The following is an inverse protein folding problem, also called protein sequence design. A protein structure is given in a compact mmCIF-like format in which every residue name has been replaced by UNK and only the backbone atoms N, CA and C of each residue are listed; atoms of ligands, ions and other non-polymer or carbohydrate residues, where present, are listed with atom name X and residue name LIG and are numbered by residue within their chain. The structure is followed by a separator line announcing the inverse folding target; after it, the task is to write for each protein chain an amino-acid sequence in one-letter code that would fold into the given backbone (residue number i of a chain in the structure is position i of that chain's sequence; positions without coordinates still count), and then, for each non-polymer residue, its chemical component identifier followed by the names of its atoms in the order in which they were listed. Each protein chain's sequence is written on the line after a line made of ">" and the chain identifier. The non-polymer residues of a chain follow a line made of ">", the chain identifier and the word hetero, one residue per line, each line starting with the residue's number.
data_IF_060714845095
#
_entry.id   IF_060714845095
#
_cell.length_a   1.000
_cell.length_b   1.000
_cell.length_c   1.000
_cell.angle_alpha   90.00
_cell.angle_beta   90.00
_cell.angle_gamma   90.00
#
_symmetry.space_group_name_H-M   'P 1'
#
loop_
_entity.id
_entity.type
_entity.pdbx_description
1 polymer ?
#
# COMPACT_ATOMS: atom_id res chain seq x y z
N UNK A 1 -32.92 47.15 -16.48
CA UNK A 1 -32.56 48.72 -15.93
C UNK A 1 -33.08 49.39 -14.96
N UNK A 2 -32.34 49.51 -13.80
CA UNK A 2 -30.94 50.22 -13.77
C UNK A 2 -30.39 49.57 -12.70
N UNK A 3 -28.61 49.28 -12.36
CA UNK A 3 -27.47 49.86 -12.54
C UNK A 3 -27.84 51.34 -10.57
N UNK A 4 -27.64 50.88 -9.94
CA UNK A 4 -26.92 51.48 -8.99
C UNK A 4 -26.34 51.24 -7.97
N UNK A 5 -24.97 51.16 -7.91
CA UNK A 5 -24.58 50.45 -6.88
C UNK A 5 -24.11 51.22 -5.53
N UNK A 6 -24.57 50.45 -4.06
CA UNK A 6 -24.05 51.25 -2.82
C UNK A 6 -22.45 50.41 -2.79
N UNK A 7 -21.78 51.50 -2.54
CA UNK A 7 -20.41 51.46 -2.31
C UNK A 7 -20.73 51.73 -0.30
N UNK A 8 -19.80 51.10 0.49
CA UNK A 8 -19.98 50.98 1.82
C UNK A 8 -19.12 52.82 1.76
N UNK A 9 -19.55 53.53 2.86
CA UNK A 9 -19.33 54.71 3.60
C UNK A 9 -17.76 54.87 4.04
N UNK A 10 -16.37 55.28 3.38
CA UNK A 10 -15.30 55.58 3.80
C UNK A 10 -15.22 56.50 4.56
N UNK A 11 -15.58 56.37 5.67
CA UNK A 11 -15.44 57.91 6.76
C UNK A 11 -14.13 58.29 6.87
N UNK A 12 -13.65 59.10 6.82
CA UNK A 12 -12.53 59.63 6.76
C UNK A 12 -11.25 59.56 8.33
N UNK A 13 -10.11 58.79 7.93
CA UNK A 13 -8.98 59.83 8.52
C UNK A 13 -7.34 59.78 7.58
N UNK A 14 -7.98 61.31 6.62
CA UNK A 14 -6.88 61.48 6.16
C UNK A 14 -6.55 63.02 6.46
N UNK A 15 -5.00 62.98 7.91
CA UNK A 15 -4.90 64.23 7.38
C UNK A 15 -3.04 63.83 8.31
N UNK A 16 -1.90 63.32 7.21
CA UNK A 16 -0.70 63.96 7.67
C UNK A 16 0.41 63.47 7.02
N UNK A 17 0.73 64.19 5.77
CA UNK A 17 2.24 64.84 5.64
C UNK A 17 2.68 63.67 4.74
N UNK A 18 2.94 64.13 3.72
CA UNK A 18 4.67 64.41 2.75
C UNK A 18 4.98 62.94 2.37
N UNK A 19 4.79 62.92 0.85
CA UNK A 19 5.93 62.42 -0.19
C UNK A 19 7.40 62.10 0.36
N UNK A 20 7.99 61.18 0.65
CA UNK A 20 9.59 61.07 0.11
C UNK A 20 9.53 59.72 -0.61
N UNK A 21 10.08 59.21 -2.14
CA UNK A 21 10.70 58.40 -2.06
C UNK A 21 9.69 56.92 -2.54
N UNK A 22 9.87 56.32 -3.72
CA UNK A 22 9.66 55.22 -4.17
C UNK A 22 11.12 54.26 -3.80
N UNK A 23 11.06 53.40 -2.53
CA UNK A 23 11.77 52.17 -2.46
C UNK A 23 11.17 51.19 -3.48
N UNK A 24 12.37 50.72 -4.04
CA UNK A 24 12.23 49.33 -4.57
C UNK A 24 12.30 48.46 -4.05
N UNK A 25 10.85 47.68 -3.66
CA UNK A 25 10.36 45.89 -3.53
C UNK A 25 11.83 45.74 -3.91
N UNK A 26 12.33 45.22 -2.33
CA UNK A 26 13.34 43.73 -2.38
C UNK A 26 12.54 42.60 -2.14
N UNK A 27 12.78 41.70 -2.91
CA UNK A 27 12.57 40.46 -3.18
C UNK A 27 12.64 39.74 -1.56
N UNK A 28 11.43 39.16 -1.01
CA UNK A 28 11.95 38.31 0.01
C UNK A 28 12.86 37.67 0.06
N UNK A 29 13.65 37.78 1.43
CA UNK A 29 15.02 37.02 1.65
C UNK A 29 15.07 35.88 1.24
N UNK A 30 15.51 35.05 0.57
CA UNK A 30 15.15 33.54 0.20
C UNK A 30 15.56 32.98 1.01
N UNK A 31 14.59 32.07 1.53
CA UNK A 31 14.78 31.30 2.97
C UNK A 31 16.21 30.65 2.64
N UNK A 32 16.69 30.77 3.95
CA UNK A 32 18.19 29.75 4.18
C UNK A 32 18.06 28.19 3.58
N UNK A 33 18.94 27.80 2.13
CA UNK A 33 18.95 27.11 1.73
C UNK A 33 19.60 26.36 3.24
N UNK A 34 19.28 25.14 4.00
CA UNK A 34 20.14 24.47 4.77
C UNK A 34 21.14 23.69 4.13
N UNK A 35 22.24 24.20 4.08
CA UNK A 35 23.06 23.36 3.56
C UNK A 35 23.43 22.19 4.39
N UNK A 36 23.30 20.89 3.48
CA UNK A 36 23.59 19.60 3.89
C UNK A 36 25.10 19.50 4.45
N UNK A 37 25.01 19.00 5.78
CA UNK A 37 26.45 18.76 6.12
C UNK A 37 26.58 17.49 6.92
N UNK A 38 27.89 16.93 7.13
CA UNK A 38 27.96 15.37 7.78
C UNK A 38 27.08 14.28 6.83
N UNK A 39 26.89 13.45 7.40
CA UNK A 39 26.13 12.44 6.45
C UNK A 39 25.11 12.69 5.55
N UNK A 40 24.37 13.97 5.57
CA UNK A 40 23.33 13.95 4.31
C UNK A 40 24.34 15.04 3.73
N UNK A 41 25.29 15.42 3.53
CA UNK A 41 26.33 16.01 2.17
C UNK A 41 27.12 15.11 1.74
N UNK A 42 27.23 13.77 2.02
CA UNK A 42 28.06 12.26 1.50
C UNK A 42 27.53 11.98 0.08
N UNK A 43 28.01 11.42 -0.62
CA UNK A 43 27.60 10.49 -1.90
C UNK A 43 26.86 9.15 -1.15
N UNK A 44 25.50 9.09 -2.18
CA UNK A 44 24.82 7.88 -1.83
C UNK A 44 25.67 6.71 -1.83
N UNK A 45 26.33 6.71 -2.51
CA UNK A 45 27.15 4.97 -2.22
C UNK A 45 27.81 4.97 -0.88
N UNK A 46 28.59 6.10 -0.51
CA UNK A 46 29.36 5.97 0.83
C UNK A 46 28.52 6.24 1.82
N UNK A 47 27.26 6.74 2.17
CA UNK A 47 26.01 6.49 2.88
C UNK A 47 25.66 4.82 2.93
N UNK A 48 25.41 4.32 2.45
CA UNK A 48 25.01 3.19 2.36
C UNK A 48 26.29 1.98 2.85
N UNK A 49 27.40 2.09 2.65
CA UNK A 49 28.69 1.66 2.69
C UNK A 49 28.80 1.80 4.44
N UNK A 50 28.79 3.01 4.98
CA UNK A 50 28.53 3.63 6.12
C UNK A 50 27.23 2.83 7.00
N UNK A 51 26.52 3.04 6.62
CA UNK A 51 24.97 2.39 6.90
C UNK A 51 25.20 0.86 7.23
N UNK A 52 25.53 0.44 5.85
CA UNK A 52 26.04 -1.18 6.14
C UNK A 52 27.44 -1.62 6.71
N UNK A 53 28.22 -0.87 6.96
CA UNK A 53 29.34 -0.91 7.98
C UNK A 53 28.92 -0.54 9.49
N UNK A 54 28.11 0.24 9.66
CA UNK A 54 27.63 0.46 10.97
C UNK A 54 26.73 -0.99 11.83
N UNK A 55 25.51 -1.14 10.57
CA UNK A 55 24.96 -2.00 10.98
C UNK A 55 25.65 -3.44 11.30
N UNK A 56 26.60 -4.12 10.66
CA UNK A 56 27.28 -5.34 10.96
C UNK A 56 28.01 -5.10 12.11
N UNK A 57 28.61 -4.11 12.49
CA UNK A 57 29.65 -3.52 13.37
C UNK A 57 29.06 -3.49 15.04
N UNK A 58 27.82 -3.42 14.77
CA UNK A 58 26.64 -3.01 15.82
C UNK A 58 26.15 -4.77 16.24
N UNK A 59 25.99 -5.67 15.09
CA UNK A 59 26.06 -7.48 15.54
C UNK A 59 27.38 -7.54 15.80
N UNK A 60 28.47 -7.81 15.11
CA UNK A 60 29.83 -7.95 15.50
C UNK A 60 30.02 -7.69 17.36
N UNK A 61 29.92 -6.44 17.85
CA UNK A 61 30.25 -6.08 18.98
C UNK A 61 29.04 -6.57 19.93
N UNK A 62 28.11 -7.34 19.43
CA UNK A 62 27.05 -7.48 20.80
C UNK A 62 26.00 -6.62 21.18
N UNK A 63 25.92 -5.15 20.61
CA UNK A 63 25.43 -4.32 20.77
C UNK A 63 23.83 -4.43 20.42
N UNK A 64 23.89 -4.76 19.29
CA UNK A 64 22.51 -5.08 18.49
C UNK A 64 21.99 -6.43 19.56
N UNK A 65 20.63 -6.50 19.26
CA UNK A 65 19.92 -7.77 19.67
C UNK A 65 19.97 -9.01 18.63
N UNK A 66 20.46 -10.05 19.29
CA UNK A 66 20.74 -10.99 18.42
C UNK A 66 19.21 -11.67 18.13
N UNK A 67 18.17 -11.85 17.32
CA UNK A 67 16.96 -12.77 17.37
C UNK A 67 17.15 -13.65 17.06
N UNK A 68 16.90 -14.93 17.96
CA UNK A 68 16.79 -16.54 17.73
C UNK A 68 16.00 -16.76 16.59
N UNK A 69 15.74 -17.71 16.25
CA UNK A 69 15.05 -18.67 14.92
C UNK A 69 13.55 -18.67 15.13
N UNK A 70 13.28 -18.71 16.67
CA UNK A 70 11.96 -18.62 17.41
C UNK A 70 11.49 -17.43 17.29
N UNK A 71 12.21 -16.42 17.92
CA UNK A 71 11.53 -14.83 18.24
C UNK A 71 11.55 -14.28 16.22
N UNK A 72 12.39 -14.70 15.28
CA UNK A 72 12.43 -14.37 14.31
C UNK A 72 10.98 -14.43 13.38
N UNK A 73 10.52 -16.28 13.94
CA UNK A 73 9.00 -16.93 13.33
C UNK A 73 8.18 -16.22 14.20
N UNK A 74 8.54 -15.76 15.84
CA UNK A 74 7.22 -15.39 16.37
C UNK A 74 7.06 -14.00 16.01
N UNK A 75 7.93 -12.91 15.63
CA UNK A 75 7.93 -11.33 15.15
C UNK A 75 7.26 -11.87 13.58
N UNK A 76 7.89 -12.67 12.53
CA UNK A 76 7.51 -12.72 11.42
C UNK A 76 5.93 -13.36 11.32
N UNK A 77 5.06 -13.91 12.29
CA UNK A 77 3.80 -14.55 12.55
C UNK A 77 3.29 -13.45 13.14
N UNK A 78 3.34 -12.50 14.17
CA UNK A 78 2.76 -11.72 14.43
C UNK A 78 2.29 -10.62 13.74
N UNK A 79 3.70 -10.03 12.64
CA UNK A 79 3.74 -9.66 11.55
C UNK A 79 2.47 -9.54 10.29
N UNK A 80 2.38 -10.73 9.99
CA UNK A 80 1.57 -12.22 9.36
C UNK A 80 0.13 -11.68 9.64
N UNK A 81 -0.25 -11.96 11.42
CA UNK A 81 -1.59 -11.54 12.09
C UNK A 81 -2.19 -9.93 11.68
N UNK A 82 -1.16 -9.43 12.08
CA UNK A 82 -1.70 -7.71 11.99
C UNK A 82 -1.63 -7.50 10.25
N UNK A 83 -0.72 -7.84 9.45
CA UNK A 83 -1.29 -7.31 8.04
C UNK A 83 -3.20 -8.44 7.61
N UNK A 84 -2.68 -9.29 7.79
CA UNK A 84 -4.13 -10.03 7.75
C UNK A 84 -5.51 -9.74 8.16
N UNK A 85 -5.31 -8.66 9.00
CA UNK A 85 -6.67 -8.24 9.71
C UNK A 85 -7.39 -7.68 8.27
N UNK A 86 -7.47 -7.10 7.76
CA UNK A 86 -7.90 -6.46 6.83
C UNK A 86 -8.59 -7.72 5.54
N UNK A 87 -9.31 -8.43 5.51
CA UNK A 87 -9.43 -9.39 4.41
C UNK A 87 -9.50 -8.96 3.31
N UNK A 88 -10.48 -7.83 3.01
CA UNK A 88 -11.21 -6.79 2.25
C UNK A 88 -9.85 -6.55 1.41
N UNK A 89 -9.13 -5.71 1.91
CA UNK A 89 -7.67 -4.86 1.24
C UNK A 89 -7.39 -6.01 1.05
N UNK A 90 -6.63 -7.59 1.95
CA UNK A 90 -5.79 -8.08 0.95
C UNK A 90 -6.33 -8.65 -0.09
N UNK A 91 -7.80 -9.14 -0.30
CA UNK A 91 -8.04 -9.34 -1.79
C UNK A 91 -7.98 -8.36 -2.77
N UNK A 92 -8.07 -7.01 -2.72
CA UNK A 92 -7.52 -6.13 -3.37
C UNK A 92 -6.42 -6.09 -3.91
N UNK A 93 -5.70 -5.96 -2.86
CA UNK A 93 -3.91 -5.84 -3.33
C UNK A 93 -3.69 -7.56 -4.15
N UNK A 94 -4.24 -8.55 -3.84
CA UNK A 94 -4.25 -9.68 -4.39
C UNK A 94 -4.20 -9.68 -5.68
N UNK A 95 -5.89 -8.95 -6.47
CA UNK A 95 -6.38 -8.85 -7.47
C UNK A 95 -5.74 -8.10 -8.08
N UNK A 96 -5.35 -6.93 -7.19
CA UNK A 96 -4.66 -6.32 -8.28
C UNK A 96 -2.71 -6.41 -8.76
N UNK A 97 -2.65 -7.52 -7.69
CA UNK A 97 -0.86 -8.32 -8.24
C UNK A 97 -1.68 -9.23 -9.15
N UNK A 98 -2.46 -10.41 -8.98
CA UNK A 98 -2.59 -10.89 -10.18
C UNK A 98 -2.99 -10.17 -11.39
N UNK A 99 -3.99 -9.02 -11.82
CA UNK A 99 -4.59 -8.64 -12.89
C UNK A 99 -2.76 -7.69 -13.49
N UNK A 100 -2.12 -7.26 -12.68
CA UNK A 100 -0.38 -6.96 -13.23
C UNK A 100 0.30 -8.01 -14.08
N UNK A 101 0.29 -9.75 -13.56
CA UNK A 101 0.53 -10.66 -14.01
C UNK A 101 0.16 -11.34 -14.88
N UNK A 102 -1.56 -11.47 -15.14
CA UNK A 102 -1.94 -12.10 -16.22
C UNK A 102 -1.82 -11.63 -17.34
N UNK A 103 -1.51 -9.82 -17.87
CA UNK A 103 -1.56 -9.85 -18.75
C UNK A 103 -0.97 -10.36 -19.87
N UNK A 104 0.23 -11.10 -19.80
CA UNK A 104 0.37 -12.31 -20.88
C UNK A 104 0.17 -13.45 -20.26
N UNK A 105 -0.91 -13.99 -20.99
CA UNK A 105 -1.46 -15.33 -20.92
C UNK A 105 -0.55 -16.81 -21.37
N UNK A 106 0.45 -16.01 -22.59
CA UNK A 106 0.99 -16.98 -23.23
C UNK A 106 2.46 -17.72 -22.36
N UNK A 107 2.88 -16.58 -21.23
CA UNK A 107 4.08 -16.50 -20.83
C UNK A 107 3.47 -17.29 -19.18
N UNK A 108 1.99 -16.73 -19.18
CA UNK A 108 1.58 -18.05 -17.87
C UNK A 108 1.29 -18.91 -18.22
N UNK A 109 0.72 -19.74 -19.28
CA UNK A 109 0.83 -20.57 -19.64
C UNK A 109 1.96 -21.55 -19.51
N UNK A 110 3.27 -20.83 -20.23
CA UNK A 110 4.73 -21.05 -19.87
C UNK A 110 4.94 -21.47 -19.13
N UNK A 111 4.74 -20.76 -17.76
CA UNK A 111 5.41 -20.61 -16.00
C UNK A 111 4.60 -21.71 -15.83
N UNK A 112 3.23 -21.59 -15.84
CA UNK A 112 2.47 -23.36 -14.99
C UNK A 112 2.92 -24.34 -15.96
N UNK A 113 3.27 -24.63 -17.52
CA UNK A 113 3.15 -25.81 -17.67
C UNK A 113 5.21 -26.28 -17.12
N UNK A 114 5.63 -25.23 -17.15
CA UNK A 114 7.11 -26.00 -16.48
C UNK A 114 7.14 -25.95 -15.13
N UNK A 115 5.89 -25.49 -14.24
CA UNK A 115 5.84 -25.90 -12.79
C UNK A 115 4.73 -26.86 -12.42
N UNK A 116 4.04 -27.12 -13.55
CA UNK A 116 3.44 -28.80 -14.00
C UNK A 116 4.45 -29.43 -14.19
N UNK A 117 5.80 -29.61 -14.86
CA UNK A 117 6.24 -30.52 -15.43
C UNK A 117 7.65 -30.40 -14.23
N UNK A 118 7.54 -30.22 -13.31
CA UNK A 118 8.43 -30.29 -12.30
C UNK A 118 8.03 -30.97 -11.19
N UNK A 119 6.85 -31.09 -11.05
CA UNK A 119 6.14 -31.65 -9.70
C UNK A 119 4.85 -32.62 -10.36
N UNK A 120 4.58 -33.01 -11.58
CA UNK A 120 3.96 -34.02 -11.99
C UNK A 120 3.99 -35.16 -12.00
N UNK A 121 5.05 -35.54 -11.38
CA UNK A 121 5.10 -36.95 -11.14
C UNK A 121 4.28 -37.95 -10.76
N UNK A 122 3.66 -37.39 -9.61
CA UNK A 122 2.35 -38.58 -9.24
C UNK A 122 0.78 -37.79 -9.62
N UNK A 123 0.41 -37.98 -11.28
CA UNK A 123 -0.80 -37.69 -11.32
C UNK A 123 -2.16 -37.72 -10.55
N UNK A 124 -2.28 -38.91 -9.55
CA UNK A 124 -3.64 -39.18 -8.79
C UNK A 124 -3.14 -38.21 -7.42
N UNK A 125 -2.02 -38.16 -6.76
CA UNK A 125 -1.29 -36.76 -6.09
C UNK A 125 -1.66 -35.35 -6.19
N UNK A 126 -1.54 -35.18 -7.89
CA UNK A 126 -2.11 -34.09 -8.36
C UNK A 126 -3.66 -33.67 -8.03
N UNK A 127 -4.36 -35.04 -8.85
CA UNK A 127 -5.72 -34.62 -8.93
C UNK A 127 -6.41 -34.49 -7.31
N UNK A 128 -5.59 -35.33 -6.18
CA UNK A 128 -6.08 -34.23 -4.84
C UNK A 128 -5.75 -33.13 -4.17
N UNK A 129 -4.70 -32.94 -4.79
CA UNK A 129 -4.64 -31.53 -4.53
C UNK A 129 -5.05 -30.78 -5.24
N UNK A 130 -5.15 -30.96 -6.51
CA UNK A 130 -6.42 -30.13 -7.69
C UNK A 130 -7.78 -30.11 -7.23
N UNK A 131 -8.47 -31.09 -6.45
CA UNK A 131 -9.59 -31.51 -5.53
C UNK A 131 -9.80 -30.41 -4.50
N UNK A 132 -8.74 -30.46 -3.58
CA UNK A 132 -8.85 -29.84 -2.27
C UNK A 132 -8.50 -28.57 -2.49
N UNK A 133 -7.72 -28.19 -3.68
CA UNK A 133 -7.88 -26.62 -3.79
C UNK A 133 -8.78 -25.96 -4.41
N UNK A 134 -9.85 -26.79 -5.28
CA UNK A 134 -11.05 -26.03 -5.89
C UNK A 134 -11.90 -26.30 -4.45
N UNK A 135 -12.28 -27.28 -3.64
CA UNK A 135 -13.13 -27.07 -2.85
C UNK A 135 -13.03 -26.34 -1.11
N UNK A 136 -11.63 -25.93 -0.72
CA UNK A 136 -11.42 -24.57 -0.64
C UNK A 136 -11.85 -23.21 -0.97
N UNK A 137 -12.12 -23.05 -2.17
CA UNK A 137 -13.16 -22.02 -2.83
C UNK A 137 -14.72 -21.61 -3.18
N UNK A 138 -15.10 -22.94 -3.05
CA UNK A 138 -16.68 -23.59 -3.05
C UNK A 138 -17.57 -23.80 -1.98
N UNK A 139 -17.04 -23.46 -0.73
CA UNK A 139 -17.35 -23.91 0.30
C UNK A 139 -18.91 -23.20 1.00
N UNK A 140 -19.19 -21.89 0.20
CA UNK A 140 -21.24 -21.50 0.12
C UNK A 140 -21.80 -22.94 -1.55
N UNK A 141 -21.82 -23.57 -1.02
CA UNK A 141 -23.21 -24.36 -1.50
C UNK A 141 -24.79 -23.76 -1.33
N UNK A 142 -24.48 -22.59 -2.45
CA UNK A 142 -26.09 -22.31 -2.23
C UNK A 142 -26.83 -23.83 -2.88
N UNK A 143 -27.20 -23.66 -1.21
CA UNK A 143 -28.86 -24.86 -1.11
C UNK A 143 -29.33 -23.84 -2.31
N UNK A 144 -30.14 -24.30 -3.52
CA UNK A 144 -30.89 -23.98 -4.02
C UNK A 144 -32.39 -23.74 -2.70
N UNK A 145 -32.88 -22.70 -3.06
CA UNK A 145 -34.30 -22.42 -2.07
C UNK A 145 -35.11 -23.68 -2.54
N UNK A 146 -35.98 -24.21 -1.00
CA UNK A 146 -36.78 -25.15 -1.04
C UNK A 146 -37.77 -24.82 -1.88
N UNK A 147 -38.03 -25.59 -2.74
CA UNK A 147 -39.24 -25.25 -3.66
C UNK A 147 -40.56 -24.81 -2.97
N UNK A 148 -41.62 -23.81 -3.41
CA UNK A 148 -42.24 -23.46 -2.84
C UNK A 148 -43.43 -24.68 -2.47
N UNK A 149 -43.84 -24.95 -0.98
CA UNK A 149 -44.94 -26.00 -0.70
C UNK A 149 -46.27 -26.13 -1.64
N UNK A 150 -46.77 -26.87 -2.34
CA UNK A 150 -48.00 -26.92 -2.94
C UNK A 150 -49.56 -26.18 -2.49
N UNK A 151 -50.23 -26.31 -3.19
CA UNK A 151 -51.44 -25.44 -2.81
C UNK A 151 -52.22 -25.82 -1.64
N UNK A 152 -51.67 -24.78 -0.88
CA UNK A 152 -53.08 -24.91 0.45
C UNK A 152 -54.52 -24.77 -0.47
N UNK A 153 -55.54 -25.97 -0.25
CA UNK A 153 -56.55 -25.89 -0.57
C UNK A 153 -56.99 -27.73 -0.60
N UNK A 154 -57.17 -27.76 0.74
CA UNK A 154 -58.47 -28.81 0.92
C UNK A 154 -59.22 -28.01 1.45
N UNK A 155 -60.34 -28.76 0.82
CA UNK A 155 -62.19 -29.14 0.64
C UNK A 155 -62.78 -27.75 1.38
N UNK A 156 -63.13 -27.25 0.97
CA UNK A 156 -65.34 -27.57 1.06
C UNK A 156 -65.98 -26.65 -0.12
#
# INVERSE_FOLDING_TARGET
>A
MDDRGMLPVNESNNESSSATAERPATPPPAAPTKKLRGFAAMDIARQREIASKGGRAAHEKGTAHEFTREEARAAGKKGGEAVSQNRKHMADIGRKGGERVSQDREHMAHIGRKGGEAVSGDRQHMAEIGRKGGESRGGSKSQPPAPPDGPDGEER
#
